data_IF_814750314661
#
_entry.id   IF_814750314661
#
_cell.length_a   1.000
_cell.length_b   1.000
_cell.length_c   1.000
_cell.angle_alpha   90.00
_cell.angle_beta   90.00
_cell.angle_gamma   90.00
#
_symmetry.space_group_name_H-M   'P 1'
#
loop_
_entity.id
_entity.type
_entity.pdbx_description
1 polymer ?
#
# COMPACT_ATOMS: atom_id res chain seq x y z
N UNK A 1 20.59 -1.01 -47.38
CA UNK A 1 20.87 -0.38 -46.18
C UNK A 1 19.42 -0.64 -45.40
N UNK A 2 18.34 0.27 -45.68
CA UNK A 2 17.25 0.31 -45.39
C UNK A 2 16.52 -1.19 -45.44
N UNK A 3 16.30 -2.48 -46.14
CA UNK A 3 15.65 -3.34 -46.40
C UNK A 3 16.48 -4.05 -45.02
N UNK A 4 18.04 -3.57 -45.22
CA UNK A 4 18.28 -4.81 -43.62
C UNK A 4 17.86 -4.47 -42.28
N UNK A 5 17.91 -2.92 -42.29
CA UNK A 5 17.06 -2.93 -41.00
C UNK A 5 15.64 -2.87 -40.44
N UNK A 6 14.45 -2.72 -41.76
CA UNK A 6 13.37 -3.43 -41.50
C UNK A 6 13.50 -4.92 -41.01
N UNK A 7 14.10 -5.65 -41.32
CA UNK A 7 14.11 -7.08 -41.14
C UNK A 7 14.96 -7.24 -39.47
N UNK A 8 15.51 -6.54 -39.06
CA UNK A 8 16.21 -6.33 -37.68
C UNK A 8 14.82 -6.10 -37.10
N UNK A 9 14.21 -5.38 -37.39
CA UNK A 9 12.91 -4.19 -36.56
C UNK A 9 11.87 -5.54 -36.18
N UNK A 10 11.54 -6.13 -37.54
CA UNK A 10 10.66 -7.25 -37.27
C UNK A 10 10.83 -8.59 -36.39
N UNK A 11 11.95 -8.61 -36.53
CA UNK A 11 13.05 -9.93 -35.48
C UNK A 11 13.03 -9.27 -33.82
N UNK A 12 12.92 -8.06 -33.69
CA UNK A 12 12.84 -7.47 -32.49
C UNK A 12 11.63 -7.67 -32.20
N UNK A 13 10.66 -7.13 -32.69
CA UNK A 13 9.22 -7.50 -32.56
C UNK A 13 8.49 -9.10 -32.04
N UNK A 14 9.00 -9.69 -32.92
CA UNK A 14 8.81 -11.46 -32.57
C UNK A 14 9.35 -11.91 -31.30
N UNK A 15 10.53 -11.37 -30.84
CA UNK A 15 11.33 -11.18 -30.07
C UNK A 15 10.65 -10.95 -28.58
N UNK A 16 9.83 -9.74 -28.81
CA UNK A 16 9.15 -9.58 -27.52
C UNK A 16 8.19 -10.34 -26.96
N UNK A 17 8.38 -10.56 -26.48
CA UNK A 17 7.53 -11.90 -25.28
C UNK A 17 6.14 -11.54 -24.77
N UNK A 18 5.01 -12.57 -25.72
CA UNK A 18 3.94 -12.18 -24.55
C UNK A 18 4.03 -12.94 -23.10
N UNK A 19 3.14 -11.87 -22.35
CA UNK A 19 3.20 -11.84 -20.93
C UNK A 19 2.36 -13.26 -20.75
N UNK A 20 2.76 -14.49 -20.56
CA UNK A 20 1.86 -15.31 -20.01
C UNK A 20 1.42 -15.32 -18.04
N UNK A 21 1.89 -14.01 -17.44
CA UNK A 21 1.29 -13.63 -16.54
C UNK A 21 -0.71 -14.30 -16.24
N UNK A 22 -0.86 -15.15 -15.34
CA UNK A 22 -1.98 -15.08 -14.78
C UNK A 22 -2.82 -13.75 -13.98
N UNK A 23 -3.35 -13.52 -14.26
CA UNK A 23 -4.56 -12.65 -13.57
C UNK A 23 -4.45 -12.52 -12.40
N UNK A 24 -3.82 -11.71 -11.02
CA UNK A 24 -4.07 -11.61 -9.91
C UNK A 24 -5.45 -12.02 -9.30
N UNK A 25 -5.44 -12.74 -8.32
CA UNK A 25 -7.11 -12.87 -7.90
C UNK A 25 -5.77 -12.73 -6.19
N UNK A 26 -6.85 -11.44 -5.73
CA UNK A 26 -6.78 -11.50 -4.38
C UNK A 26 -7.83 -12.77 -3.54
N UNK A 27 -7.19 -13.46 -2.89
CA UNK A 27 -7.76 -14.34 -1.71
C UNK A 27 -8.77 -13.89 -1.22
N UNK A 28 -9.87 -14.11 -0.62
CA UNK A 28 -11.01 -14.44 0.28
C UNK A 28 -10.03 -13.86 1.86
N UNK A 29 -9.99 -13.17 2.86
CA UNK A 29 -9.94 -12.88 3.97
C UNK A 29 -10.19 -14.02 5.03
N UNK A 30 -9.64 -14.53 5.56
CA UNK A 30 -10.13 -15.87 6.48
C UNK A 30 -10.38 -15.91 7.76
N UNK A 31 -10.84 -14.37 8.06
CA UNK A 31 -10.57 -13.70 9.50
C UNK A 31 -12.46 -13.38 9.27
N UNK A 32 -12.88 -12.74 10.43
CA UNK A 32 -14.88 -12.74 10.48
C UNK A 32 -14.27 -11.32 10.20
N UNK A 33 -15.71 -10.88 8.92
CA UNK A 33 -16.04 -9.60 8.66
C UNK A 33 -16.41 -8.55 9.73
N UNK A 34 -16.27 -8.92 11.14
CA UNK A 34 -16.88 -7.86 12.12
C UNK A 34 -16.02 -8.22 13.48
N UNK A 35 -15.60 -7.26 13.90
CA UNK A 35 -14.96 -7.79 15.65
C UNK A 35 -16.10 -8.32 16.34
N UNK A 36 -15.67 -8.89 17.45
CA UNK A 36 -15.92 -9.71 18.30
C UNK A 36 -16.98 -8.73 19.00
N UNK A 37 -18.01 -9.21 19.93
CA UNK A 37 -19.04 -8.45 20.48
C UNK A 37 -18.92 -8.94 21.59
N UNK A 38 -19.80 -8.00 22.80
CA UNK A 38 -19.81 -8.60 24.47
C UNK A 38 -19.22 -7.40 25.32
N UNK A 39 -19.29 -7.54 26.47
CA UNK A 39 -19.22 -6.60 27.78
C UNK A 39 -17.61 -6.02 27.96
N UNK A 40 -17.05 -6.62 27.20
CA UNK A 40 -16.05 -6.16 26.75
C UNK A 40 -15.26 -5.03 25.81
N UNK A 41 -16.28 -5.37 24.88
CA UNK A 41 -16.52 -4.22 23.52
C UNK A 41 -17.26 -3.72 23.53
N UNK A 42 -16.95 -2.34 23.55
CA UNK A 42 -18.06 -0.84 23.21
C UNK A 42 -18.76 -1.14 22.36
N UNK A 43 -20.02 -1.08 22.27
CA UNK A 43 -20.44 -0.64 20.75
C UNK A 43 -20.07 0.37 20.20
N UNK A 44 -19.16 0.30 18.99
CA UNK A 44 -18.75 0.53 17.95
C UNK A 44 -19.48 1.17 16.60
N UNK A 45 -19.95 1.87 16.11
CA UNK A 45 -20.48 2.63 14.57
C UNK A 45 -18.71 2.12 13.95
N UNK A 46 -19.26 1.81 12.15
CA UNK A 46 -18.36 2.42 11.21
C UNK A 46 -17.71 3.83 11.16
N UNK A 47 -16.43 4.02 11.97
CA UNK A 47 -16.15 5.68 11.67
C UNK A 47 -16.53 5.91 10.03
N UNK A 48 -16.43 7.33 9.69
CA UNK A 48 -16.78 8.04 8.65
C UNK A 48 -15.45 8.34 7.79
N UNK A 49 -13.93 8.29 8.80
CA UNK A 49 -13.18 8.33 7.91
C UNK A 49 -11.83 7.09 8.76
N UNK A 50 -11.69 6.45 8.04
CA UNK A 50 -10.57 5.53 8.37
C UNK A 50 -9.20 5.69 9.20
N UNK A 51 -8.84 5.11 10.09
CA UNK A 51 -7.55 5.47 11.39
C UNK A 51 -6.79 5.62 10.99
N UNK A 52 -6.28 4.87 9.43
CA UNK A 52 -4.75 5.53 8.53
C UNK A 52 -5.01 6.71 7.59
N UNK A 53 -6.07 7.52 7.11
CA UNK A 53 -6.06 8.57 7.04
C UNK A 53 -6.05 10.00 7.71
N UNK A 54 -6.38 9.66 9.11
CA UNK A 54 -6.44 10.35 10.28
C UNK A 54 -5.26 11.22 10.03
N UNK A 55 -4.57 10.62 10.27
CA UNK A 55 -2.99 11.06 9.96
C UNK A 55 -2.17 11.39 11.68
N UNK A 56 -1.29 11.43 12.48
CA UNK A 56 -0.65 10.98 13.96
C UNK A 56 -0.59 12.35 13.95
N UNK A 57 -0.75 13.38 13.71
CA UNK A 57 -0.56 14.98 14.16
C UNK A 57 -2.28 14.97 14.10
N UNK A 58 -3.31 14.76 14.02
CA UNK A 58 -4.43 14.85 14.81
C UNK A 58 -4.98 13.89 15.69
N UNK A 59 -4.69 12.67 15.63
CA UNK A 59 -4.13 11.41 16.77
C UNK A 59 -3.80 12.12 18.18
N UNK A 60 -2.01 12.61 17.68
CA UNK A 60 -1.99 12.86 19.21
C UNK A 60 -2.06 14.35 19.23
N UNK A 61 -2.29 14.87 20.48
CA UNK A 61 -3.23 16.01 20.86
C UNK A 61 -2.17 16.78 21.40
N UNK A 62 -0.52 16.37 21.97
CA UNK A 62 0.53 16.47 22.68
C UNK A 62 1.85 17.11 22.04
N UNK A 63 1.85 18.27 22.32
CA UNK A 63 2.37 18.64 21.09
C UNK A 63 4.39 18.50 21.89
N UNK A 64 4.30 18.49 22.90
CA UNK A 64 6.47 17.32 22.51
C UNK A 64 6.14 15.98 22.26
N UNK A 65 5.16 15.38 22.28
CA UNK A 65 5.10 14.07 21.77
C UNK A 65 4.99 14.32 20.32
N UNK A 66 4.43 14.93 19.90
CA UNK A 66 4.47 16.05 18.26
C UNK A 66 5.65 16.01 17.31
N UNK A 67 6.18 16.73 18.41
CA UNK A 67 7.61 17.22 18.20
C UNK A 67 8.90 15.76 17.92
N UNK A 68 8.77 14.89 18.93
CA UNK A 68 9.20 13.70 19.61
C UNK A 68 9.42 13.13 18.53
N UNK A 69 7.92 12.85 17.35
CA UNK A 69 7.80 11.89 16.52
C UNK A 69 8.07 12.51 15.15
N UNK A 70 8.15 13.98 15.53
CA UNK A 70 8.86 14.67 13.82
C UNK A 70 10.26 14.39 13.65
N UNK A 71 10.83 14.31 14.60
CA UNK A 71 12.38 14.64 14.90
C UNK A 71 12.96 13.14 15.10
N UNK A 72 11.90 12.09 15.37
CA UNK A 72 12.03 10.64 15.43
C UNK A 72 12.14 10.25 13.68
N UNK A 73 11.01 10.87 12.86
CA UNK A 73 10.91 10.36 11.73
C UNK A 73 11.97 10.91 10.57
N UNK A 74 12.66 11.90 10.94
CA UNK A 74 13.44 12.68 10.20
C UNK A 74 15.29 12.28 10.40
N UNK A 75 15.35 11.51 11.72
CA UNK A 75 16.90 10.92 12.31
C UNK A 75 16.40 9.79 12.62
N UNK A 76 15.63 9.13 12.30
CA UNK A 76 15.57 7.42 12.97
C UNK A 76 16.25 6.48 11.59
N UNK A 77 17.44 6.00 11.95
CA UNK A 77 18.00 4.80 11.45
C UNK A 77 17.61 3.76 10.54
N UNK A 78 16.80 3.20 11.51
CA UNK A 78 16.03 1.89 10.40
C UNK A 78 14.86 2.39 9.64
N UNK A 79 14.43 3.81 9.28
CA UNK A 79 13.48 4.47 8.80
C UNK A 79 14.51 4.62 7.54
N UNK A 80 15.82 4.88 7.56
CA UNK A 80 16.31 5.53 6.33
C UNK A 80 16.76 4.37 5.27
#
# INVERSE_FOLDING_TARGET
MTKSLMSLAVTAFILSGCSLIPDYKTPESPVAAQWPAGPAYSPTESAQVAAAEQGWRQFFHDPALQQLIQDSLENNRDLR
#
